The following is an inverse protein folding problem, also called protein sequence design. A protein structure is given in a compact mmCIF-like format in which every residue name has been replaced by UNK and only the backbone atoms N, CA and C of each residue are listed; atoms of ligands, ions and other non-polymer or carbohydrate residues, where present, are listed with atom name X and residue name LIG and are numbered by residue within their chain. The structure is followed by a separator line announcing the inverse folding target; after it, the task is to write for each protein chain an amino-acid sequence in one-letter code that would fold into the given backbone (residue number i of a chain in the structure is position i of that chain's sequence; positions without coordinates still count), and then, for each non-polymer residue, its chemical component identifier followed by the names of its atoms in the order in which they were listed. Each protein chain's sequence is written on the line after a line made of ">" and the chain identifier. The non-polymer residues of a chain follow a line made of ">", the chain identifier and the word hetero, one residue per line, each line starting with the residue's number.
data_IF_111210128149
#
_entry.id   IF_111210128149
#
_cell.length_a   1.000
_cell.length_b   1.000
_cell.length_c   1.000
_cell.angle_alpha   90.00
_cell.angle_beta   90.00
_cell.angle_gamma   90.00
#
_symmetry.space_group_name_H-M   'P 1'
#
loop_
_entity.id
_entity.type
_entity.pdbx_description
1 polymer ?
#
# COMPACT_ATOMS: atom_id res chain seq x y z
N UNK A 1 58.82 14.52 37.04
CA UNK A 1 59.87 14.90 36.05
C UNK A 1 58.90 14.83 34.96
N UNK A 2 59.45 15.73 33.75
CA UNK A 2 58.92 16.76 32.67
C UNK A 2 58.80 15.30 31.52
N UNK A 3 57.34 16.05 30.74
CA UNK A 3 57.67 16.48 29.30
C UNK A 3 56.39 16.49 28.74
N UNK A 4 55.90 17.67 28.14
CA UNK A 4 55.20 18.33 27.37
C UNK A 4 55.67 18.19 26.02
N UNK A 5 54.57 17.56 24.87
CA UNK A 5 54.69 18.13 23.55
C UNK A 5 53.58 17.83 22.98
N UNK A 6 52.57 18.12 22.43
CA UNK A 6 52.20 19.54 21.26
C UNK A 6 52.34 18.95 20.24
N UNK A 7 50.96 18.74 19.33
CA UNK A 7 50.72 18.95 18.04
C UNK A 7 51.71 18.05 16.79
N UNK A 8 50.45 17.86 15.91
CA UNK A 8 49.74 18.36 14.73
C UNK A 8 49.67 17.28 13.67
N UNK A 9 48.04 17.31 13.21
CA UNK A 9 47.54 17.70 11.89
C UNK A 9 47.97 16.55 10.67
N UNK A 10 46.90 15.03 10.69
CA UNK A 10 47.19 14.91 9.55
C UNK A 10 45.87 14.45 9.42
N UNK A 11 44.46 14.88 8.60
CA UNK A 11 43.63 14.85 7.77
C UNK A 11 43.52 13.24 7.22
N UNK A 12 42.24 12.96 7.22
CA UNK A 12 41.53 11.86 6.18
C UNK A 12 39.91 11.85 6.65
N UNK A 13 39.30 13.07 6.65
CA UNK A 13 38.04 13.19 6.21
C UNK A 13 37.77 12.64 4.95
N UNK A 14 37.27 11.53 5.12
CA UNK A 14 36.68 10.26 3.66
C UNK A 14 35.26 11.29 3.43
N UNK A 15 35.19 12.50 2.89
CA UNK A 15 33.97 12.58 2.03
C UNK A 15 33.16 11.52 1.60
N UNK A 16 32.17 11.10 2.68
CA UNK A 16 31.20 10.22 1.95
C UNK A 16 30.05 11.37 1.80
N UNK A 17 30.13 12.20 0.77
CA UNK A 17 28.52 12.71 0.03
C UNK A 17 27.41 10.99 0.36
N UNK A 18 26.52 11.47 0.81
CA UNK A 18 25.27 11.01 1.04
C UNK A 18 24.26 11.45 0.06
N UNK A 19 24.27 11.36 -1.11
CA UNK A 19 23.14 12.04 -2.27
C UNK A 19 21.72 12.34 -1.96
N UNK A 20 21.72 11.52 -0.88
CA UNK A 20 20.38 11.45 -0.69
C UNK A 20 19.90 11.96 1.07
N UNK A 21 20.45 12.55 1.87
CA UNK A 21 20.53 13.07 3.07
C UNK A 21 19.55 14.59 3.27
N UNK A 22 18.42 15.28 2.65
CA UNK A 22 17.65 16.02 3.23
C UNK A 22 17.77 16.19 5.35
N UNK A 23 19.14 16.48 4.98
CA UNK A 23 19.11 16.64 6.85
C UNK A 23 19.32 18.28 6.89
N UNK A 24 17.36 17.70 7.27
CA UNK A 24 16.74 19.17 7.82
C UNK A 24 16.74 19.13 9.11
N UNK A 25 17.87 20.13 10.11
CA UNK A 25 18.23 20.40 11.42
C UNK A 25 18.20 19.60 12.33
N UNK A 26 19.02 18.57 12.41
CA UNK A 26 19.76 17.89 13.93
C UNK A 26 19.41 18.90 15.41
N UNK A 27 18.75 20.12 14.95
CA UNK A 27 18.64 21.22 16.29
C UNK A 27 17.49 21.96 16.11
N UNK A 28 16.61 21.51 15.44
CA UNK A 28 15.72 22.49 15.67
C UNK A 28 14.33 22.44 17.10
N UNK A 29 14.72 22.91 17.66
CA UNK A 29 13.45 22.47 18.95
C UNK A 29 12.29 22.65 18.00
N UNK A 30 11.03 22.08 18.70
CA UNK A 30 9.81 22.00 18.05
C UNK A 30 9.40 23.57 19.01
N UNK A 31 8.81 24.03 18.04
CA UNK A 31 7.96 25.31 18.51
C UNK A 31 6.98 24.64 19.74
N UNK A 32 6.77 25.94 20.70
CA UNK A 32 5.62 25.67 21.64
C UNK A 32 4.43 25.06 20.92
N UNK A 33 4.22 25.55 19.62
CA UNK A 33 2.52 24.98 19.18
C UNK A 33 2.85 23.56 18.30
N UNK A 34 3.96 23.38 17.42
CA UNK A 34 4.17 21.74 17.39
C UNK A 34 4.74 20.99 18.60
N UNK A 35 4.70 21.51 19.77
CA UNK A 35 4.73 20.54 20.71
C UNK A 35 3.24 20.00 21.76
N UNK A 36 2.71 21.17 21.48
CA UNK A 36 1.00 21.12 22.14
C UNK A 36 0.66 20.17 21.05
N UNK A 37 0.16 18.56 21.10
CA UNK A 37 -0.37 17.90 20.33
C UNK A 37 -1.99 18.00 21.56
N UNK A 38 -2.91 18.01 21.46
CA UNK A 38 -4.30 18.11 22.41
C UNK A 38 -4.96 16.64 22.37
N UNK A 39 -4.34 15.65 21.55
CA UNK A 39 -4.20 14.16 21.30
C UNK A 39 -5.67 14.03 20.15
N UNK A 40 -6.18 15.19 20.12
CA UNK A 40 -7.09 15.01 19.20
C UNK A 40 -7.08 15.15 17.57
N UNK A 41 -7.42 13.82 16.88
CA UNK A 41 -7.02 13.29 15.65
C UNK A 41 -8.73 13.84 14.83
N UNK A 42 -8.34 15.32 14.25
CA UNK A 42 -9.03 15.93 13.42
C UNK A 42 -8.75 16.66 11.97
N UNK A 43 -9.23 16.56 11.09
CA UNK A 43 -8.92 16.78 9.65
C UNK A 43 -8.25 18.09 9.74
N UNK A 44 -8.18 19.20 10.39
CA UNK A 44 -6.90 20.52 10.70
C UNK A 44 -5.88 19.83 10.86
N UNK A 45 -5.86 18.66 11.94
CA UNK A 45 -4.66 18.50 12.53
C UNK A 45 -3.78 16.93 11.31
N UNK A 46 -4.85 16.35 10.56
CA UNK A 46 -4.65 15.75 9.45
C UNK A 46 -3.66 16.30 8.75
N UNK A 47 -3.98 17.82 8.40
CA UNK A 47 -3.26 18.67 7.46
C UNK A 47 -1.94 18.68 7.71
N UNK A 48 -1.92 19.33 9.05
CA UNK A 48 -0.65 19.25 9.67
C UNK A 48 0.03 18.67 9.69
N UNK A 49 0.10 17.41 9.99
CA UNK A 49 0.48 16.17 9.50
C UNK A 49 1.35 15.60 8.18
N UNK A 50 0.21 16.12 7.73
CA UNK A 50 0.46 16.04 6.23
C UNK A 50 1.89 16.69 5.93
N UNK A 51 1.39 18.03 5.96
CA UNK A 51 2.06 19.17 5.67
C UNK A 51 3.92 18.84 6.07
N UNK A 52 4.26 18.24 7.09
CA UNK A 52 5.10 18.15 8.29
C UNK A 52 5.87 17.00 7.55
N UNK A 53 5.28 16.05 7.21
CA UNK A 53 5.93 15.11 6.79
C UNK A 53 5.60 14.68 5.28
N UNK A 54 5.65 15.46 4.68
CA UNK A 54 5.20 15.24 3.41
C UNK A 54 6.76 14.77 2.11
N UNK A 55 7.61 15.62 2.62
CA UNK A 55 9.02 15.07 2.32
C UNK A 55 9.44 13.42 2.64
N UNK A 56 8.66 12.97 3.94
CA UNK A 56 9.24 11.28 4.25
C UNK A 56 8.17 10.47 3.58
N UNK A 57 7.06 10.97 3.18
CA UNK A 57 5.92 10.24 3.05
C UNK A 57 6.23 9.91 0.83
N UNK A 58 7.11 10.87 0.59
CA UNK A 58 7.38 10.32 -1.04
C UNK A 58 8.62 9.70 -0.73
N UNK A 59 9.72 9.82 0.04
CA UNK A 59 10.72 8.95 0.31
C UNK A 59 10.39 7.42 0.77
N UNK A 60 9.12 7.31 1.39
CA UNK A 60 8.42 6.44 1.68
C UNK A 60 7.61 5.80 0.70
N UNK A 61 7.24 6.40 -0.11
CA UNK A 61 6.71 5.91 -1.21
C UNK A 61 7.61 5.31 -2.53
N UNK A 62 8.72 6.21 -2.59
CA UNK A 62 9.68 5.42 -3.33
C UNK A 62 10.22 3.82 -2.53
N UNK A 63 10.60 4.14 -1.89
CA UNK A 63 10.98 3.02 -0.72
C UNK A 63 9.70 1.75 -1.23
N UNK A 64 8.63 1.76 -1.05
CA UNK A 64 7.51 0.65 -1.52
C UNK A 64 7.42 0.76 -2.61
N UNK A 65 7.99 1.18 -3.53
CA UNK A 65 7.54 1.20 -4.89
C UNK A 65 9.12 0.16 -5.44
N UNK A 66 10.30 0.57 -4.89
CA UNK A 66 11.51 -0.38 -4.74
C UNK A 66 11.09 -2.18 -4.72
N UNK A 67 10.83 -1.84 -3.32
CA UNK A 67 10.24 -3.05 -3.15
C UNK A 67 9.28 -4.07 -3.44
N UNK A 68 8.03 -3.22 -3.83
CA UNK A 68 7.29 -3.71 -4.66
C UNK A 68 7.46 -3.84 -6.55
N UNK A 69 8.91 -3.57 -7.27
CA UNK A 69 9.22 -2.95 -8.29
C UNK A 69 8.44 -4.10 -8.99
N UNK A 70 7.98 -5.31 -9.01
CA UNK A 70 7.35 -6.53 -10.00
C UNK A 70 5.91 -5.49 -10.24
N UNK A 71 5.66 -5.02 -9.23
CA UNK A 71 4.10 -4.52 -9.22
C UNK A 71 4.22 -3.62 -10.70
N UNK A 72 4.99 -2.74 -10.76
CA UNK A 72 5.54 -1.89 -12.20
C UNK A 72 5.79 -2.91 -13.36
N UNK A 73 6.74 -3.91 -13.01
CA UNK A 73 6.40 -4.47 -14.42
C UNK A 73 5.50 -5.75 -14.71
N UNK A 74 4.14 -6.23 -13.97
CA UNK A 74 3.00 -6.68 -14.21
C UNK A 74 2.15 -5.40 -14.44
N UNK A 75 2.16 -3.96 -14.05
CA UNK A 75 1.15 -3.25 -14.96
C UNK A 75 2.14 -2.92 -16.11
N UNK A 76 2.92 -2.59 -16.62
CA UNK A 76 3.66 -2.74 -17.55
C UNK A 76 3.13 -4.05 -18.94
N UNK A 77 3.33 -5.17 -18.14
CA UNK A 77 2.69 -6.53 -18.99
C UNK A 77 1.10 -5.98 -19.40
N UNK A 78 0.17 -5.80 -18.59
CA UNK A 78 -0.91 -5.44 -18.92
C UNK A 78 -1.47 -4.74 -19.87
N UNK A 79 -0.13 -3.13 -20.02
CA UNK A 79 -0.76 -2.02 -20.77
C UNK A 79 -0.96 -2.83 -22.18
N UNK A 80 -0.34 -3.68 -22.45
CA UNK A 80 -0.01 -4.53 -24.10
C UNK A 80 0.74 -4.18 -24.78
N UNK A 81 2.05 -3.21 -24.01
CA UNK A 81 2.92 -2.79 -24.91
C UNK A 81 3.87 -3.92 -25.44
N UNK A 82 4.17 -4.72 -24.66
CA UNK A 82 5.10 -6.08 -25.39
C UNK A 82 4.31 -7.13 -26.09
N UNK A 83 2.94 -6.88 -26.06
CA UNK A 83 2.11 -7.88 -26.57
C UNK A 83 1.88 -7.55 -28.46
N UNK A 84 1.86 -8.96 -29.14
CA UNK A 84 1.42 -9.13 -31.16
C UNK A 84 0.36 -9.04 -31.15
N UNK A 85 0.12 -8.32 -31.91
CA UNK A 85 -0.85 -8.21 -32.45
C UNK A 85 -1.67 -9.01 -33.01
N UNK A 86 -2.56 -10.27 -34.07
CA UNK A 86 -2.85 -10.91 -34.74
C UNK A 86 -4.16 -10.55 -35.40
N UNK A 87 -4.56 -10.78 -36.48
CA UNK A 87 -6.38 -10.71 -36.36
C UNK A 87 -6.57 -12.00 -36.64
N UNK A 88 -7.72 -11.75 -35.62
CA UNK A 88 -8.78 -13.20 -35.26
C UNK A 88 -9.80 -12.87 -35.70
N UNK A 89 -10.86 -13.76 -35.95
CA UNK A 89 -12.31 -13.50 -36.40
C UNK A 89 -13.02 -12.72 -35.17
N UNK A 90 -13.56 -11.96 -35.27
CA UNK A 90 -14.22 -11.19 -33.84
C UNK A 90 -16.08 -11.89 -33.72
N UNK A 91 -16.04 -12.98 -34.69
CA UNK A 91 -17.03 -14.07 -34.40
C UNK A 91 -16.71 -15.18 -33.56
N UNK A 92 -17.32 -15.87 -32.57
CA UNK A 92 -17.26 -17.44 -32.31
C UNK A 92 -17.82 -18.04 -33.68
N UNK A 93 -18.92 -17.70 -34.27
CA UNK A 93 -19.44 -17.98 -35.56
C UNK A 93 -18.74 -17.90 -36.53
N UNK A 94 -17.96 -17.94 -36.58
CA UNK A 94 -16.70 -18.00 -38.13
C UNK A 94 -16.49 -19.01 -38.35
N UNK A 95 -16.00 -19.92 -37.68
CA UNK A 95 -15.46 -21.65 -38.33
C UNK A 95 -16.69 -22.41 -38.92
N UNK A 96 -17.74 -21.89 -38.19
CA UNK A 96 -19.25 -22.86 -38.87
C UNK A 96 -19.74 -21.62 -39.97
N UNK A 97 -19.59 -20.84 -40.33
CA UNK A 97 -20.22 -19.94 -41.26
C UNK A 97 -18.80 -20.11 -42.72
N UNK A 98 -17.26 -19.64 -42.00
CA UNK A 98 -16.61 -20.39 -43.32
C UNK A 98 -16.42 -21.79 -43.81
N UNK A 99 -16.61 -22.47 -43.06
CA UNK A 99 -16.86 -23.77 -42.99
C UNK A 99 -17.93 -24.16 -44.17
N UNK A 100 -19.65 -23.86 -44.05
CA UNK A 100 -20.87 -23.74 -44.70
C UNK A 100 -20.30 -22.97 -46.19
N UNK A 101 -19.30 -22.22 -46.28
CA UNK A 101 -19.32 -21.31 -47.44
C UNK A 101 -18.50 -22.24 -48.14
N UNK A 102 -17.25 -22.73 -47.92
CA UNK A 102 -16.64 -23.79 -48.50
C UNK A 102 -17.46 -25.20 -49.11
N UNK A 103 -18.87 -25.67 -48.43
CA UNK A 103 -19.40 -26.23 -49.25
C UNK A 103 -20.43 -26.31 -49.54
N UNK A 104 -21.49 -25.07 -49.50
CA UNK A 104 -22.41 -24.46 -50.06
C UNK A 104 -21.90 -22.98 -50.42
N UNK A 105 -21.75 -22.29 -51.79
CA UNK A 105 -21.56 -21.06 -51.73
C UNK A 105 -23.05 -20.66 -52.32
N UNK A 106 -23.84 -20.23 -51.86
CA UNK A 106 -24.89 -18.81 -52.09
C UNK A 106 -24.93 -17.74 -51.36
N UNK A 107 -26.10 -17.17 -51.86
CA UNK A 107 -26.63 -15.58 -51.52
C UNK A 107 -26.16 -15.65 -50.05
N UNK A 108 -26.99 -16.30 -49.28
CA UNK A 108 -27.49 -16.49 -48.28
C UNK A 108 -26.09 -16.72 -46.98
N UNK A 109 -24.95 -17.64 -47.49
CA UNK A 109 -23.77 -17.61 -46.85
C UNK A 109 -22.59 -16.32 -47.20
N UNK A 110 -22.76 -15.94 -47.78
CA UNK A 110 -22.18 -14.63 -48.37
C UNK A 110 -22.59 -13.54 -47.62
N UNK A 111 -24.18 -13.34 -47.45
CA UNK A 111 -24.02 -12.83 -46.51
C UNK A 111 -24.22 -12.86 -44.69
N UNK A 112 -24.17 -13.86 -44.30
CA UNK A 112 -23.82 -14.53 -43.30
C UNK A 112 -22.02 -14.11 -42.92
N UNK A 113 -21.40 -14.31 -43.68
CA UNK A 113 -19.56 -14.05 -43.73
C UNK A 113 -19.48 -12.66 -43.80
N UNK A 114 -20.64 -11.89 -44.10
CA UNK A 114 -20.21 -10.58 -44.36
C UNK A 114 -20.44 -9.99 -43.14
N UNK A 115 -21.42 -10.40 -41.86
CA UNK A 115 -21.46 -10.14 -40.66
C UNK A 115 -21.11 -10.83 -39.71
N UNK A 116 -20.53 -11.86 -40.02
CA UNK A 116 -19.55 -12.90 -39.21
C UNK A 116 -18.02 -12.59 -38.95
N UNK A 117 -17.91 -12.49 -40.38
CA UNK A 117 -16.75 -12.53 -40.89
C UNK A 117 -16.15 -11.50 -40.95
N UNK A 118 -15.80 -10.58 -40.15
CA UNK A 118 -15.11 -9.86 -39.68
C UNK A 118 -14.23 -9.71 -38.57
N UNK A 119 -12.62 -9.20 -38.77
CA UNK A 119 -11.82 -9.71 -38.14
C UNK A 119 -11.51 -8.36 -37.14
N UNK A 120 -10.96 -8.86 -35.96
CA UNK A 120 -10.48 -7.44 -35.17
C UNK A 120 -9.40 -7.90 -34.25
N UNK A 121 -8.52 -7.10 -34.07
CA UNK A 121 -6.74 -7.42 -33.67
C UNK A 121 -7.21 -7.88 -32.22
N UNK A 122 -6.28 -8.60 -32.16
CA UNK A 122 -6.35 -9.73 -30.97
C UNK A 122 -4.90 -9.44 -30.29
N UNK A 123 -4.84 -9.12 -28.96
CA UNK A 123 -3.90 -9.32 -28.70
C UNK A 123 -3.17 -10.53 -27.83
N UNK A 124 -2.30 -10.61 -28.17
CA UNK A 124 -1.55 -12.13 -27.69
C UNK A 124 -0.24 -11.70 -26.86
N UNK A 125 -0.41 -12.84 -25.71
CA UNK A 125 1.10 -12.31 -25.06
C UNK A 125 2.05 -13.15 -25.30
N UNK A 126 3.59 -12.49 -25.34
CA UNK A 126 4.80 -12.56 -25.78
C UNK A 126 5.46 -13.41 -24.86
N UNK A 127 6.25 -14.08 -25.02
CA UNK A 127 7.57 -14.65 -24.02
C UNK A 127 7.91 -13.45 -23.07
N UNK A 128 8.16 -12.75 -23.41
CA UNK A 128 8.32 -11.45 -22.61
C UNK A 128 7.07 -11.00 -21.24
N UNK A 129 6.29 -10.61 -21.90
CA UNK A 129 5.23 -10.96 -21.34
C UNK A 129 4.51 -11.87 -20.27
N UNK A 130 5.01 -13.08 -20.57
CA UNK A 130 5.06 -14.06 -19.68
C UNK A 130 6.12 -14.19 -18.50
N UNK A 131 7.08 -14.04 -18.70
CA UNK A 131 8.37 -13.64 -18.03
C UNK A 131 8.07 -12.37 -17.37
N UNK A 132 7.50 -11.52 -17.53
CA UNK A 132 6.92 -10.29 -17.09
C UNK A 132 5.65 -10.57 -16.08
N UNK A 133 5.08 -11.32 -15.97
CA UNK A 133 3.82 -12.11 -15.15
C UNK A 133 4.42 -12.61 -14.47
N UNK A 134 5.39 -13.90 -14.56
CA UNK A 134 5.93 -14.10 -13.61
C UNK A 134 7.14 -13.77 -12.66
N UNK A 135 7.24 -12.69 -12.91
CA UNK A 135 7.99 -11.86 -11.71
C UNK A 135 6.55 -11.25 -10.57
N UNK A 136 5.63 -11.50 -10.89
CA UNK A 136 4.12 -11.11 -9.70
C UNK A 136 4.21 -12.44 -8.68
N UNK A 137 5.17 -13.25 -8.96
CA UNK A 137 5.12 -14.40 -7.77
C UNK A 137 6.55 -13.83 -6.26
N UNK A 138 7.00 -12.96 -6.98
CA UNK A 138 7.96 -12.17 -5.91
C UNK A 138 7.27 -10.93 -4.68
N UNK A 139 5.81 -10.69 -5.67
CA UNK A 139 4.88 -9.70 -4.45
C UNK A 139 4.61 -11.33 -3.38
N UNK A 140 4.36 -12.20 -3.08
CA UNK A 140 4.17 -13.22 -2.10
C UNK A 140 5.61 -12.72 -1.20
N UNK A 141 6.14 -12.68 -1.61
CA UNK A 141 7.43 -11.94 -0.33
C UNK A 141 7.15 -10.76 0.04
N UNK A 142 7.39 -9.60 -1.05
CA UNK A 142 7.60 -8.01 -1.22
C UNK A 142 6.46 -7.67 -0.58
N UNK A 143 5.65 -8.01 -0.50
CA UNK A 143 4.20 -7.15 -0.52
C UNK A 143 4.07 -6.72 1.12
N UNK A 144 3.83 -8.49 1.73
CA UNK A 144 3.24 -8.54 3.21
C UNK A 144 4.97 -7.85 3.86
N UNK A 145 5.88 -7.93 3.59
CA UNK A 145 6.89 -7.18 3.97
C UNK A 145 7.69 -5.86 3.60
N UNK A 146 6.89 -5.03 2.98
CA UNK A 146 6.60 -3.86 2.40
C UNK A 146 5.34 -3.24 2.92
N UNK A 147 4.27 -3.70 3.28
CA UNK A 147 3.32 -3.17 4.55
C UNK A 147 3.97 -3.08 5.79
N UNK A 148 4.69 -3.91 6.39
CA UNK A 148 5.46 -4.06 7.38
C UNK A 148 5.99 -2.28 8.21
N UNK A 149 6.92 -2.38 6.86
CA UNK A 149 8.01 -1.19 6.84
C UNK A 149 6.96 0.57 6.79
N UNK A 150 6.05 0.23 6.23
CA UNK A 150 4.93 1.46 5.66
C UNK A 150 4.19 1.41 6.94
N UNK A 151 3.76 0.33 7.46
CA UNK A 151 2.97 1.09 8.86
C UNK A 151 3.83 1.78 10.20
N UNK A 152 5.25 0.91 10.33
CA UNK A 152 5.80 1.30 11.31
C UNK A 152 6.30 2.91 11.27
N UNK A 153 6.70 2.98 9.60
CA UNK A 153 7.08 4.77 9.83
C UNK A 153 5.55 5.63 9.61
N UNK A 154 4.61 5.18 9.23
CA UNK A 154 3.29 6.22 9.39
C UNK A 154 2.88 6.21 10.35
N UNK A 155 2.85 5.05 10.88
CA UNK A 155 2.65 5.07 12.99
C UNK A 155 3.61 6.06 13.53
N UNK A 156 4.62 5.97 13.22
CA UNK A 156 5.68 6.87 14.07
C UNK A 156 5.34 8.22 13.80
N UNK A 157 5.01 8.40 12.62
CA UNK A 157 4.86 10.14 11.70
C UNK A 157 3.29 10.71 12.49
N UNK A 158 2.54 9.41 12.97
CA UNK A 158 1.18 9.60 13.38
C UNK A 158 1.63 9.85 15.05
N UNK A 159 2.73 9.65 15.51
CA UNK A 159 2.80 9.84 16.79
C UNK A 159 3.51 10.74 16.91
N UNK A 160 4.09 11.48 15.76
CA UNK A 160 5.13 12.78 15.85
C UNK A 160 6.83 12.24 16.34
N UNK A 161 6.59 10.76 16.40
CA UNK A 161 8.20 10.24 16.60
C UNK A 161 9.16 10.91 15.55
N UNK A 162 10.19 11.24 15.87
CA UNK A 162 11.43 11.39 15.13
C UNK A 162 11.87 9.97 14.09
N UNK A 163 11.56 10.32 12.87
CA UNK A 163 12.27 8.79 12.14
C UNK A 163 13.23 9.32 10.76
N UNK A 164 14.02 8.25 10.91
CA UNK A 164 14.75 8.28 9.26
C UNK A 164 13.86 7.25 8.87
N UNK A 165 13.44 7.76 7.46
CA UNK A 165 12.51 6.64 6.78
C UNK A 165 12.86 5.52 6.12
N UNK A 166 14.28 5.42 5.90
CA UNK A 166 15.05 4.26 5.15
C UNK A 166 15.58 3.75 6.39
N UNK A 167 16.07 3.70 7.18
CA UNK A 167 16.66 2.95 8.50
C UNK A 167 15.93 2.25 9.17
N UNK A 168 14.73 3.39 9.34
CA UNK A 168 13.44 2.59 10.18
C UNK A 168 12.24 1.68 9.80
N UNK A 169 12.19 1.91 8.35
CA UNK A 169 11.93 1.52 7.51
C UNK A 169 12.76 -0.43 7.01
N UNK A 170 13.87 -0.73 7.22
CA UNK A 170 14.22 -1.61 6.81
C UNK A 170 14.57 -2.46 8.58
N UNK A 171 14.72 -1.48 9.53
CA UNK A 171 14.56 -1.69 10.83
C UNK A 171 13.48 -2.55 11.30
N UNK A 172 11.90 -2.10 10.67
CA UNK A 172 10.86 -2.84 11.23
C UNK A 172 10.87 -4.09 10.14
N UNK A 173 10.64 -3.81 9.41
CA UNK A 173 10.90 -5.31 8.49
C UNK A 173 11.95 -6.37 9.14
N UNK A 174 13.07 -6.24 9.42
CA UNK A 174 14.20 -7.04 9.83
C UNK A 174 13.50 -7.87 11.43
N UNK A 175 12.82 -6.71 11.93
CA UNK A 175 12.46 -7.07 13.15
C UNK A 175 10.91 -8.06 13.70
N UNK A 176 10.41 -7.57 12.46
CA UNK A 176 8.93 -8.43 12.41
C UNK A 176 8.45 -9.29 10.85
N UNK A 177 9.61 -9.73 9.94
CA UNK A 177 9.86 -10.24 8.78
C UNK A 177 9.11 -12.03 8.48
N UNK A 178 9.09 -12.48 9.57
CA UNK A 178 8.29 -13.57 10.02
C UNK A 178 7.07 -13.72 9.78
N UNK A 179 6.31 -13.07 11.02
CA UNK A 179 5.20 -12.53 10.86
C UNK A 179 4.35 -11.58 9.69
N UNK A 180 5.22 -11.15 8.98
CA UNK A 180 5.03 -9.95 8.19
C UNK A 180 5.16 -10.53 7.06
N UNK A 181 5.53 -11.64 6.83
CA UNK A 181 6.23 -12.27 5.24
C UNK A 181 4.74 -13.81 5.77
N UNK A 182 4.43 -14.14 7.08
CA UNK A 182 3.09 -15.00 6.93
C UNK A 182 1.78 -14.15 6.67
N UNK A 183 1.42 -13.06 7.53
CA UNK A 183 0.17 -11.95 7.34
C UNK A 183 0.67 -11.73 5.76
N UNK A 184 0.98 -11.50 4.89
CA UNK A 184 1.64 -11.24 3.64
C UNK A 184 1.21 -12.47 2.57
N UNK A 185 1.37 -13.82 2.82
CA UNK A 185 1.46 -14.81 2.28
C UNK A 185 -0.42 -14.48 2.46
N UNK A 186 -1.26 -14.42 3.56
CA UNK A 186 -2.41 -14.31 3.59
C UNK A 186 -3.20 -13.77 2.89
N UNK A 187 -2.86 -12.44 3.22
CA UNK A 187 -3.23 -11.16 2.50
C UNK A 187 -3.29 -10.68 0.89
N UNK A 188 -2.49 -11.79 0.11
CA UNK A 188 -2.26 -11.79 -1.57
C UNK A 188 -3.38 -13.31 -1.37
N UNK A 189 -3.46 -14.09 -1.02
CA UNK A 189 -3.99 -15.07 -1.29
C UNK A 189 -5.81 -14.69 -0.62
N UNK A 190 -6.16 -13.41 -0.13
CA UNK A 190 -7.64 -13.38 0.08
C UNK A 190 -7.67 -12.43 -0.69
N UNK A 191 -7.08 -10.79 -0.88
CA UNK A 191 -6.93 -10.43 -2.60
C UNK A 191 -6.99 -11.21 -3.48
N UNK A 192 -6.14 -12.61 -4.09
CA UNK A 192 -6.78 -13.08 -5.31
C UNK A 192 -8.00 -13.68 -5.13
N UNK A 193 -8.30 -14.28 -3.84
CA UNK A 193 -9.86 -14.82 -4.62
C UNK A 193 -10.81 -13.96 -4.29
N UNK A 194 -10.53 -13.06 -3.63
CA UNK A 194 -11.30 -11.88 -3.75
C UNK A 194 -11.52 -11.18 -5.09
N UNK A 195 -10.55 -11.29 -5.57
CA UNK A 195 -10.17 -10.34 -7.07
C UNK A 195 -11.14 -11.66 -8.16
N UNK A 196 -10.92 -13.01 -7.53
CA UNK A 196 -11.19 -13.75 -8.70
C UNK A 196 -13.04 -14.16 -8.58
N UNK A 197 -13.65 -13.69 -7.53
CA UNK A 197 -14.81 -13.99 -7.29
C UNK A 197 -15.37 -12.78 -7.99
N UNK A 198 -14.84 -11.25 -7.85
CA UNK A 198 -15.46 -10.06 -8.55
C UNK A 198 -15.34 -10.71 -10.02
N UNK A 199 -14.10 -11.01 -10.86
CA UNK A 199 -14.33 -10.94 -12.29
C UNK A 199 -15.32 -12.66 -12.59
N UNK A 200 -15.33 -13.13 -11.79
CA UNK A 200 -16.07 -14.25 -12.65
C UNK A 200 -17.86 -13.59 -11.88
N UNK A 201 -18.11 -13.52 -11.16
CA UNK A 201 -19.61 -12.75 -10.91
C UNK A 201 -19.88 -12.02 -11.56
N UNK A 202 -18.80 -10.90 -12.11
CA UNK A 202 -19.26 -9.88 -13.36
C UNK A 202 -19.08 -10.60 -14.26
N UNK A 203 -18.33 -11.74 -14.86
CA UNK A 203 -18.19 -11.99 -16.44
C UNK A 203 -19.59 -12.33 -16.44
N UNK A 204 -20.10 -13.30 -15.31
CA UNK A 204 -21.46 -13.92 -15.47
C UNK A 204 -23.02 -12.98 -15.14
N UNK A 205 -22.66 -11.62 -15.01
CA UNK A 205 -23.44 -11.15 -14.44
C UNK A 205 -25.10 -10.89 -15.88
N UNK A 206 -24.85 -10.51 -17.01
CA UNK A 206 -25.87 -10.75 -17.87
C UNK A 206 -26.20 -11.73 -18.41
N UNK A 207 -25.67 -13.07 -18.41
CA UNK A 207 -26.73 -14.38 -18.12
C UNK A 207 -26.95 -15.07 -17.26
N UNK A 208 -26.34 -14.17 -15.78
CA UNK A 208 -26.79 -14.69 -14.49
C UNK A 208 -28.21 -14.14 -13.77
N UNK A 209 -29.18 -14.68 -13.69
CA UNK A 209 -30.57 -14.82 -12.94
C UNK A 209 -30.11 -13.72 -11.19
N UNK A 210 -31.39 -13.52 -10.81
CA UNK A 210 -30.77 -12.60 -9.64
C UNK A 210 -29.95 -13.25 -8.58
N UNK A 211 -29.66 -14.57 -8.23
CA UNK A 211 -28.62 -15.29 -7.86
C UNK A 211 -27.42 -14.59 -8.40
N UNK A 212 -26.76 -14.63 -9.36
CA UNK A 212 -25.42 -14.12 -9.68
C UNK A 212 -25.45 -13.22 -9.17
N UNK A 213 -26.29 -11.80 -9.78
CA UNK A 213 -26.12 -10.50 -8.95
C UNK A 213 -26.44 -10.38 -7.45
N UNK A 214 -26.99 -10.96 -6.77
CA UNK A 214 -26.62 -11.39 -5.66
C UNK A 214 -24.99 -11.51 -5.10
N UNK A 215 -24.68 -12.58 -5.55
CA UNK A 215 -23.70 -13.18 -5.35
C UNK A 215 -22.17 -11.76 -5.61
N UNK A 216 -22.15 -11.13 -6.81
CA UNK A 216 -21.39 -10.11 -6.76
C UNK A 216 -21.88 -8.83 -6.20
N UNK A 217 -22.80 -8.26 -5.81
CA UNK A 217 -22.49 -7.28 -4.74
C UNK A 217 -22.15 -7.84 -3.16
N UNK A 218 -22.59 -9.27 -3.23
CA UNK A 218 -22.12 -9.82 -1.79
C UNK A 218 -20.47 -9.55 -1.71
N UNK A 219 -19.78 -9.89 -2.74
CA UNK A 219 -18.60 -9.87 -3.57
C UNK A 219 -17.33 -8.62 -3.53
N UNK A 220 -18.10 -7.40 -3.84
CA UNK A 220 -17.78 -6.30 -3.36
C UNK A 220 -18.05 -5.41 -1.84
N UNK A 221 -18.93 -6.11 -1.32
CA UNK A 221 -18.74 -5.97 0.49
C UNK A 221 -17.70 -6.61 0.84
N UNK A 222 -17.31 -7.89 0.62
CA UNK A 222 -16.08 -8.49 0.97
C UNK A 222 -14.87 -7.84 0.25
N UNK A 223 -14.69 -7.66 -0.51
CA UNK A 223 -14.25 -6.47 -0.98
C UNK A 223 -13.67 -5.39 0.20
N UNK A 224 -14.72 -4.71 0.38
CA UNK A 224 -14.56 -3.48 1.14
C UNK A 224 -14.26 -3.82 2.47
N UNK A 225 -15.18 -4.48 3.04
CA UNK A 225 -14.75 -5.08 4.58
C UNK A 225 -13.19 -5.37 4.64
N UNK A 226 -12.84 -6.20 3.96
CA UNK A 226 -11.43 -6.94 3.81
C UNK A 226 -10.71 -5.69 3.68
N UNK A 227 -10.82 -4.56 2.77
CA UNK A 227 -9.86 -3.15 2.72
C UNK A 227 -10.03 -2.52 4.03
N UNK A 228 -11.23 -2.25 4.93
CA UNK A 228 -11.16 -1.99 5.92
C UNK A 228 -10.32 -2.51 7.05
N UNK A 229 -10.84 -4.10 7.39
CA UNK A 229 -9.71 -4.70 8.32
C UNK A 229 -8.41 -4.60 8.03
N UNK A 230 -7.89 -4.37 7.20
CA UNK A 230 -6.43 -4.35 6.27
C UNK A 230 -5.94 -2.99 6.67
N UNK A 231 -6.25 -2.25 7.35
CA UNK A 231 -5.96 -0.84 7.81
C UNK A 231 -5.50 -1.05 9.11
N UNK A 232 -6.08 -1.90 9.65
CA UNK A 232 -5.64 -2.71 10.86
C UNK A 232 -4.95 -3.34 11.36
N UNK A 233 -4.55 -4.89 10.51
CA UNK A 233 -4.02 -6.04 10.30
C UNK A 233 -2.45 -5.51 10.64
N UNK A 234 -1.78 -4.78 9.65
CA UNK A 234 -0.15 -4.49 9.46
C UNK A 234 0.46 -3.44 10.89
N UNK A 235 -0.76 -2.40 11.07
CA UNK A 235 -0.66 -2.23 12.29
C UNK A 235 -0.64 -2.87 13.40
N UNK A 236 -1.36 -3.75 13.72
CA UNK A 236 -1.21 -4.48 14.89
C UNK A 236 0.15 -5.68 14.46
N UNK A 237 0.60 -5.91 13.42
CA UNK A 237 1.66 -6.71 13.31
C UNK A 237 3.08 -6.19 14.37
N UNK A 238 3.21 -5.05 13.74
CA UNK A 238 4.29 -3.82 14.29
C UNK A 238 3.82 -3.39 15.63
N UNK A 239 2.56 -3.55 16.64
CA UNK A 239 2.29 -2.91 17.62
C UNK A 239 2.36 -3.81 18.62
N UNK A 240 1.89 -5.24 18.75
CA UNK A 240 1.47 -6.41 19.30
C UNK A 240 2.04 -7.78 18.95
N UNK A 241 2.31 -8.41 19.80
CA UNK A 241 2.94 -9.82 19.22
C UNK A 241 1.91 -10.78 19.62
N UNK A 242 0.88 -10.91 18.75
CA UNK A 242 -0.51 -11.51 18.09
C UNK A 242 0.17 -12.81 17.37
N UNK A 243 -0.92 -14.12 17.96
CA UNK A 243 -0.94 -15.27 16.93
C UNK A 243 -1.73 -14.38 15.50
N UNK A 244 -1.62 -14.94 14.69
CA UNK A 244 -2.37 -14.91 12.98
C UNK A 244 -3.51 -14.44 13.18
N UNK A 245 -4.48 -15.83 13.69
CA UNK A 245 -5.52 -15.93 13.66
C UNK A 245 -6.58 -14.90 14.32
N UNK A 246 -5.62 -14.75 15.90
CA UNK A 246 -6.13 -13.53 16.67
C UNK A 246 -6.29 -12.17 15.96
N UNK A 247 -5.02 -12.09 15.70
CA UNK A 247 -4.71 -10.85 14.81
C UNK A 247 -6.20 -10.39 13.56
N UNK A 248 -6.01 -11.32 12.74
CA UNK A 248 -7.54 -10.86 11.55
C UNK A 248 -8.74 -10.66 12.42
N UNK A 249 -8.60 -12.05 13.80
CA UNK A 249 -10.12 -11.72 14.13
C UNK A 249 -10.33 -10.23 15.22
N UNK A 250 -9.18 -9.95 15.64
CA UNK A 250 -9.07 -8.62 16.17
C UNK A 250 -9.66 -6.81 14.98
N UNK A 251 -9.10 -7.53 13.81
CA UNK A 251 -9.04 -6.36 12.72
C UNK A 251 -10.56 -6.60 12.22
N UNK A 252 -11.00 -7.69 12.13
CA UNK A 252 -12.51 -8.02 11.99
C UNK A 252 -13.39 -7.24 13.05
N UNK A 253 -12.95 -6.98 14.53
CA UNK A 253 -13.86 -6.21 15.66
C UNK A 253 -13.57 -4.81 15.23
N UNK A 254 -12.15 -4.51 14.88
CA UNK A 254 -11.61 -3.18 14.93
C UNK A 254 -12.39 -2.20 13.49
N UNK A 255 -12.69 -3.30 12.49
CA UNK A 255 -13.50 -2.34 11.34
C UNK A 255 -15.17 -2.35 11.55
N UNK A 256 -15.47 -3.00 12.63
CA UNK A 256 -16.94 -2.67 13.21
C UNK A 256 -16.96 -1.65 13.88
N UNK A 257 -16.00 -1.73 15.06
CA UNK A 257 -16.09 -0.71 16.00
C UNK A 257 -15.84 0.60 15.36
N UNK A 258 -14.98 0.71 14.54
CA UNK A 258 -13.90 1.80 14.11
C UNK A 258 -15.14 2.79 12.77
N UNK A 259 -16.88 2.73 13.11
CA UNK A 259 -17.07 2.32 11.70
C UNK A 259 -17.25 4.14 11.15
N UNK A 260 -17.31 5.16 12.15
CA UNK A 260 -17.46 6.36 11.85
C UNK A 260 -15.75 6.82 10.94
N UNK A 261 -14.70 6.23 11.64
CA UNK A 261 -13.21 6.82 11.02
C UNK A 261 -13.01 5.73 10.27
N UNK A 262 -13.61 4.62 9.75
CA UNK A 262 -13.23 3.88 8.69
C UNK A 262 -13.47 4.51 7.94
N UNK A 263 -15.15 4.93 7.73
CA UNK A 263 -15.53 6.02 6.53
C UNK A 263 -14.64 7.25 6.14
N UNK A 264 -14.52 7.59 7.02
CA UNK A 264 -12.87 9.03 6.97
C UNK A 264 -12.02 8.50 5.96
N UNK A 265 -11.57 7.11 6.34
CA UNK A 265 -10.21 6.69 5.86
C UNK A 265 -11.03 6.15 4.59
N UNK A 266 -12.04 5.38 4.19
CA UNK A 266 -12.17 5.20 2.61
C UNK A 266 -12.31 6.21 1.73
N UNK A 267 -13.22 7.71 2.42
CA UNK A 267 -13.22 8.52 1.76
C UNK A 267 -11.89 9.55 1.47
N UNK A 268 -11.04 9.27 2.38
CA UNK A 268 -10.20 10.16 2.10
C UNK A 268 -9.01 9.53 1.01
N UNK A 269 -9.01 7.95 1.12
CA UNK A 269 -8.27 7.18 0.06
C UNK A 269 -9.12 6.83 -1.13
N UNK A 270 -10.50 6.66 -0.92
CA UNK A 270 -10.99 7.23 -2.03
C UNK A 270 -10.74 8.49 -3.02
N UNK A 271 -10.79 9.30 -2.09
CA UNK A 271 -10.78 11.18 -3.23
C UNK A 271 -9.16 10.98 -3.60
N UNK A 272 -8.13 10.31 -3.27
CA UNK A 272 -6.62 10.36 -3.14
C UNK A 272 -6.51 9.38 -4.62
N UNK A 273 -6.96 8.41 -4.58
CA UNK A 273 -7.03 6.95 -5.81
C UNK A 273 -8.30 7.67 -6.90
N UNK A 274 -9.06 8.36 -6.71
CA UNK A 274 -9.77 9.18 -8.21
C UNK A 274 -9.03 10.42 -8.55
N UNK A 275 -8.67 11.14 -7.62
CA UNK A 275 -7.63 12.31 -8.25
C UNK A 275 -6.28 11.84 -9.23
N UNK A 276 -5.77 10.53 -8.46
CA UNK A 276 -4.23 9.48 -9.13
C UNK A 276 -5.16 9.09 -10.36
N UNK A 277 -6.07 8.50 -10.32
CA UNK A 277 -6.37 8.40 -11.30
C UNK A 277 -7.12 9.16 -13.21
N UNK A 278 -7.83 10.48 -12.40
CA UNK A 278 -8.50 11.61 -12.76
C UNK A 278 -6.94 12.46 -13.60
N UNK A 279 -5.81 12.20 -13.06
CA UNK A 279 -4.44 12.61 -13.38
C UNK A 279 -4.09 11.73 -14.62
N UNK A 280 -3.81 10.42 -14.83
CA UNK A 280 -3.34 9.36 -15.44
C UNK A 280 -4.53 10.03 -16.68
N UNK A 281 -5.54 9.84 -16.48
CA UNK A 281 -6.30 10.30 -17.66
C UNK A 281 -6.21 11.42 -18.62
N UNK A 282 -5.97 12.97 -17.81
CA UNK A 282 -5.79 14.20 -18.40
C UNK A 282 -4.54 13.82 -19.00
N UNK A 283 -3.25 13.45 -18.47
CA UNK A 283 -1.80 13.91 -18.98
C UNK A 283 -0.75 12.37 -19.06
N UNK A 284 -1.61 11.63 -20.70
CA UNK A 284 -0.59 10.82 -21.13
C UNK A 284 0.81 10.49 -20.84
N UNK A 285 1.81 11.88 -20.11
CA UNK A 285 3.00 11.10 -20.25
C UNK A 285 3.57 11.73 -18.64
N UNK A 286 2.97 12.82 -18.07
CA UNK A 286 3.78 13.11 -16.90
C UNK A 286 3.08 12.74 -15.77
N UNK A 287 1.35 12.02 -16.01
CA UNK A 287 0.72 11.62 -14.67
C UNK A 287 0.88 10.10 -14.79
N UNK A 288 1.36 9.38 -15.71
CA UNK A 288 1.54 8.11 -15.35
C UNK A 288 2.90 8.02 -14.27
N UNK A 289 3.90 8.73 -13.97
CA UNK A 289 4.52 9.10 -12.89
C UNK A 289 4.21 9.46 -11.55
N UNK A 290 4.25 10.39 -11.87
CA UNK A 290 3.26 11.03 -10.31
C UNK A 290 2.27 10.49 -9.54
N UNK A 291 1.32 9.57 -9.77
CA UNK A 291 0.83 8.42 -8.87
C UNK A 291 1.93 7.39 -8.13
N UNK A 292 2.82 7.83 -8.88
CA UNK A 292 4.11 6.63 -8.89
C UNK A 292 5.48 7.23 -7.21
N UNK A 293 4.91 8.56 -7.13
CA UNK A 293 5.95 9.46 -6.88
C UNK A 293 5.35 9.23 -4.91
N UNK A 294 3.79 9.22 -4.60
CA UNK A 294 3.48 10.46 -3.59
C UNK A 294 2.12 9.67 -2.66
N UNK A 295 1.63 8.22 -3.96
CA UNK A 295 -0.22 8.09 -4.12
C UNK A 295 -0.13 6.60 -2.81
N UNK A 296 0.75 5.83 -2.95
CA UNK A 296 0.49 4.48 -2.21
C UNK A 296 0.58 4.89 -0.20
N UNK A 297 2.19 5.50 -0.53
CA UNK A 297 2.51 6.23 0.84
C UNK A 297 1.43 7.32 1.39
N UNK A 298 0.53 8.15 0.69
CA UNK A 298 -0.45 8.75 1.21
C UNK A 298 -1.73 8.16 1.76
N UNK A 299 -2.61 7.40 1.00
CA UNK A 299 -3.26 6.68 1.17
C UNK A 299 -3.44 5.25 2.41
N UNK A 300 -1.90 5.17 2.45
CA UNK A 300 -1.29 4.50 3.54
C UNK A 300 -1.44 5.54 4.76
N UNK A 301 -0.59 6.22 4.84
CA UNK A 301 -1.03 7.42 6.03
C UNK A 301 -1.90 7.83 6.49
N UNK A 302 -3.09 8.37 5.26
CA UNK A 302 -4.56 8.46 5.54
C UNK A 302 -5.14 6.84 6.53
N UNK A 303 -5.18 5.68 6.19
CA UNK A 303 -5.48 4.67 6.35
C UNK A 303 -4.55 4.70 7.91
N UNK A 304 -3.68 4.52 8.37
CA UNK A 304 -3.29 4.90 9.91
C UNK A 304 -3.55 5.97 10.83
N UNK A 305 -3.29 7.10 10.08
CA UNK A 305 -4.03 8.29 10.86
C UNK A 305 -5.39 8.07 11.35
N UNK A 306 -6.21 7.31 10.42
CA UNK A 306 -7.97 7.20 10.93
C UNK A 306 -7.27 5.96 12.32
N UNK A 307 -6.89 4.97 11.54
CA UNK A 307 -7.18 3.55 12.70
C UNK A 307 -6.42 3.44 13.85
N UNK A 308 -5.44 4.30 14.06
CA UNK A 308 -4.32 3.99 14.56
C UNK A 308 -5.25 4.54 16.52
N UNK A 309 -5.96 5.62 16.14
CA UNK A 309 -6.34 6.40 17.17
C UNK A 309 -7.48 5.02 17.69
N UNK A 310 -7.93 4.52 16.37
CA UNK A 310 -9.51 3.69 17.44
C UNK A 310 -8.44 1.97 18.02
N UNK A 311 -7.46 1.96 17.28
CA UNK A 311 -6.60 0.70 17.80
C UNK A 311 -5.87 0.99 19.57
N UNK A 312 -5.33 2.60 19.90
CA UNK A 312 -5.55 3.05 21.28
C UNK A 312 -6.48 3.37 22.05
N UNK A 313 -7.26 3.24 21.83
CA UNK A 313 -9.07 3.38 22.69
C UNK A 313 -9.16 1.73 22.95
N UNK A 314 -9.27 1.02 22.07
CA UNK A 314 -9.60 -0.52 21.95
C UNK A 314 -8.65 -1.43 22.63
N UNK A 315 -7.34 -0.90 22.37
CA UNK A 315 -6.72 -1.99 22.70
C UNK A 315 -5.04 -1.40 23.42
N UNK A 316 -5.12 -0.67 23.68
CA UNK A 316 -3.83 0.12 24.34
C UNK A 316 -4.26 0.65 25.58
N UNK A 317 -5.22 1.53 25.94
CA UNK A 317 -5.57 2.25 26.52
C UNK A 317 -5.98 0.92 27.78
N UNK A 318 -6.64 0.34 27.75
CA UNK A 318 -7.04 -0.95 28.77
C UNK A 318 -5.96 -1.88 28.84
N UNK A 319 -5.11 -2.01 27.92
CA UNK A 319 -3.86 -2.63 28.16
C UNK A 319 -2.93 -2.11 29.92
N UNK A 320 -3.44 -0.70 29.28
CA UNK A 320 -2.46 0.19 30.42
C UNK A 320 -3.02 0.24 31.62
N UNK A 321 -4.69 0.48 31.66
CA UNK A 321 -5.33 0.14 32.53
C UNK A 321 -5.17 -0.97 33.49
N UNK A 322 -5.07 -2.14 32.77
CA UNK A 322 -4.68 -3.16 33.34
C UNK A 322 -3.13 -3.57 34.07
N UNK A 323 -2.32 -2.84 33.60
CA UNK A 323 -0.99 -2.95 33.97
C UNK A 323 -0.58 -1.13 34.19
N UNK A 324 -0.65 -0.98 34.70
CA UNK A 324 -0.15 0.64 35.26
C UNK A 324 1.65 0.44 35.53
N UNK A 325 2.13 1.09 34.32
CA UNK A 325 3.41 1.53 34.85
C UNK A 325 4.02 1.28 36.14
N UNK A 326 4.44 0.82 36.56
CA UNK A 326 5.60 1.40 37.81
C UNK A 326 6.66 2.67 37.25
N UNK A 327 5.93 3.73 37.54
CA UNK A 327 7.20 4.46 37.62
C UNK A 327 8.55 4.31 38.69
N UNK A 328 9.95 3.82 37.71
CA UNK A 328 10.67 3.51 38.62
C UNK A 328 11.50 5.38 39.01
N UNK A 329 11.21 5.29 40.37
CA UNK A 329 11.26 6.85 41.15
C UNK A 329 12.90 6.55 40.50
N UNK A 330 12.98 7.10 39.63
CA UNK A 330 14.79 7.53 39.14
C UNK A 330 15.25 8.31 40.77
N UNK A 331 16.28 7.87 41.72
CA UNK A 331 16.52 8.41 42.97
C UNK A 331 17.00 9.60 42.83
N UNK A 332 16.83 10.47 43.45
CA UNK A 332 16.93 12.29 43.51
C UNK A 332 18.11 12.19 43.40
N UNK A 333 19.26 11.56 43.44
CA UNK A 333 20.62 11.62 43.08
C UNK A 333 21.18 11.39 41.84
N UNK A 334 20.53 11.04 41.10
CA UNK A 334 20.55 10.99 39.47
C UNK A 334 20.29 11.74 38.48
N UNK A 335 19.83 12.83 39.05
CA UNK A 335 19.18 13.91 38.11
C UNK A 335 20.98 14.67 37.58
N UNK A 336 21.77 14.67 36.77
CA UNK A 336 22.39 15.20 36.45
C UNK A 336 22.45 16.41 35.69
N UNK A 337 21.18 17.11 35.71
CA UNK A 337 20.61 18.35 35.35
C UNK A 337 19.87 18.95 36.07
N UNK A 338 19.89 20.37 37.07
CA UNK A 338 18.81 20.51 37.70
C UNK A 338 18.90 22.24 36.94
N UNK A 339 17.56 22.25 36.55
CA UNK A 339 17.82 23.72 35.87
C UNK A 339 17.87 24.80 37.32
N UNK A 340 18.72 25.30 37.15
CA UNK A 340 18.72 26.50 37.80
C UNK A 340 17.95 27.75 37.62
N UNK A 341 16.99 28.33 38.00
CA UNK A 341 16.21 29.36 37.46
C UNK A 341 16.40 30.42 37.31
#
# INVERSE_FOLDING_TARGET
>A
MFKTQNNNNNNKEGKLFSFFSPSRSRNAGLSKEQAQFDGKYNLVNFFKFLKNHFGDLTILNLIFILTNFSLVLVLFATSGNTNDYISAPSSPFYQQIYGAMRYAQGPDTSALNAVFGTFTSVSVPTLITNILYYSAFTLLITFGLSNVGMAYVTRAMVRREHTFVWHDYWYAVKRDWKQGLLVGVIDCALIFLISYALMFYYSNLAVGGFYINVMFYLSIFFALFYFVMRLYIYLMVITFKLKTFKLFKNAMIFSLLGIKRNLCALLGIGLVAFVSFYLILMFSSVAMILPFIFTFALMYFIGTYCAYPVIVKFMIEPYEKEHPKVEEEIPEEEKIFTDRG
#
